data_IF_176104806478
#
_entry.id   IF_176104806478
#
_cell.length_a   1.000
_cell.length_b   1.000
_cell.length_c   1.000
_cell.angle_alpha   90.00
_cell.angle_beta   90.00
_cell.angle_gamma   90.00
#
_symmetry.space_group_name_H-M   'P 1'
#
loop_
_entity.id
_entity.type
_entity.pdbx_description
1 polymer ?
#
# COMPACT_ATOMS: atom_id res chain seq x y z
N UNK A 1 25.81 -2.56 -13.94
CA UNK A 1 25.29 -3.47 -15.00
C UNK A 1 25.01 -5.05 -14.42
N UNK A 2 25.91 -5.44 -13.88
CA UNK A 2 26.05 -6.33 -13.10
C UNK A 2 25.10 -6.84 -12.08
N UNK A 3 24.64 -5.66 -11.48
CA UNK A 3 23.96 -5.80 -10.24
C UNK A 3 22.76 -6.48 -10.77
N UNK A 4 21.54 -5.58 -11.74
CA UNK A 4 20.09 -6.19 -12.37
C UNK A 4 20.79 -7.65 -12.55
N UNK A 5 21.52 -7.98 -13.61
CA UNK A 5 21.93 -9.35 -14.21
C UNK A 5 21.99 -10.53 -12.60
N UNK A 6 22.62 -10.12 -11.90
CA UNK A 6 22.99 -11.28 -10.62
C UNK A 6 21.98 -11.18 -9.86
N UNK A 7 20.77 -10.30 -9.57
CA UNK A 7 20.11 -10.16 -8.88
C UNK A 7 18.42 -11.40 -9.03
N UNK A 8 19.20 -11.97 -8.30
CA UNK A 8 18.19 -13.54 -8.12
C UNK A 8 16.66 -13.10 -7.18
N UNK A 9 15.70 -12.73 -8.18
CA UNK A 9 14.10 -12.12 -7.79
C UNK A 9 13.59 -13.13 -6.59
N UNK A 10 13.88 -14.83 -6.51
CA UNK A 10 13.50 -15.87 -6.43
C UNK A 10 13.84 -15.79 -4.71
N UNK A 11 15.32 -15.53 -4.61
CA UNK A 11 15.89 -15.26 -3.45
C UNK A 11 15.40 -14.16 -2.71
N UNK A 12 15.32 -12.97 -3.66
CA UNK A 12 14.61 -11.36 -3.13
C UNK A 12 13.62 -12.01 -2.12
N UNK A 13 12.04 -12.68 -3.23
CA UNK A 13 11.01 -13.50 -2.88
C UNK A 13 11.54 -14.06 -1.23
N UNK A 14 12.29 -14.73 -1.31
CA UNK A 14 11.99 -15.87 -0.21
C UNK A 14 12.43 -14.94 1.34
N UNK A 15 13.50 -14.00 0.84
CA UNK A 15 13.78 -13.17 1.21
C UNK A 15 12.54 -12.14 2.25
N UNK A 16 12.09 -11.59 1.66
CA UNK A 16 11.01 -10.62 1.92
C UNK A 16 9.79 -11.51 2.48
N UNK A 17 9.56 -13.14 2.25
CA UNK A 17 8.59 -13.53 2.71
C UNK A 17 8.96 -13.74 4.79
N UNK A 18 10.30 -13.78 4.39
CA UNK A 18 10.90 -14.15 5.52
C UNK A 18 10.93 -13.00 6.89
N UNK A 19 11.17 -11.32 6.11
CA UNK A 19 11.22 -10.60 6.32
C UNK A 19 9.39 -10.31 6.83
N UNK A 20 8.66 -10.67 6.29
CA UNK A 20 7.58 -10.53 6.68
C UNK A 20 7.14 -11.62 7.53
N UNK A 21 7.02 -12.39 7.40
CA UNK A 21 6.91 -13.38 8.79
C UNK A 21 7.85 -13.02 9.97
N UNK A 22 8.92 -12.45 10.02
CA UNK A 22 9.72 -12.19 11.58
C UNK A 22 8.96 -10.88 11.98
N UNK A 23 8.28 -9.98 11.21
CA UNK A 23 7.65 -9.22 11.30
C UNK A 23 6.13 -8.64 11.84
N UNK A 24 5.53 -9.48 11.13
CA UNK A 24 4.08 -9.94 11.05
C UNK A 24 4.05 -11.10 12.08
N UNK A 25 4.89 -11.86 11.85
CA UNK A 25 4.64 -13.23 13.28
C UNK A 25 3.95 -12.60 15.04
N UNK A 26 5.01 -11.85 15.15
CA UNK A 26 5.08 -11.64 16.68
C UNK A 26 3.90 -10.69 16.89
N UNK A 27 3.57 -9.61 16.30
CA UNK A 27 2.40 -8.89 16.17
C UNK A 27 0.81 -9.20 16.35
N UNK A 28 0.72 -10.14 14.87
CA UNK A 28 -0.03 -11.23 14.92
C UNK A 28 -0.89 -12.10 16.07
N UNK A 29 0.17 -12.65 16.82
CA UNK A 29 0.05 -13.31 17.82
C UNK A 29 -0.64 -12.57 19.17
N UNK A 30 0.55 -11.55 19.58
CA UNK A 30 0.23 -10.06 20.04
C UNK A 30 -1.27 -10.13 20.13
N UNK A 31 -2.40 -9.77 18.80
CA UNK A 31 -3.62 -9.34 18.85
C UNK A 31 -4.57 -10.78 19.07
N UNK A 32 -4.25 -12.19 19.02
CA UNK A 32 -4.85 -12.59 19.59
C UNK A 32 -5.19 -12.72 21.04
N UNK A 33 -6.64 -12.71 21.38
CA UNK A 33 -7.29 -12.42 22.36
C UNK A 33 -6.92 -13.53 23.55
N UNK A 34 -5.82 -14.46 23.67
CA UNK A 34 -6.01 -15.21 24.61
C UNK A 34 -5.09 -14.47 26.29
N UNK A 35 -5.74 -14.83 27.47
CA UNK A 35 -4.73 -14.54 28.44
C UNK A 35 -3.43 -14.78 28.61
N UNK A 36 -3.03 -15.83 28.07
CA UNK A 36 -1.32 -16.63 27.96
C UNK A 36 -0.78 -15.31 27.31
N UNK A 37 -1.05 -14.93 25.96
CA UNK A 37 -0.42 -14.02 25.45
C UNK A 37 -0.37 -12.66 25.83
N UNK A 38 -0.95 -12.34 27.26
CA UNK A 38 -0.88 -10.82 27.82
C UNK A 38 0.96 -10.53 28.20
N UNK A 39 1.85 -11.33 28.31
CA UNK A 39 3.22 -11.14 28.66
C UNK A 39 3.68 -10.47 27.37
N UNK A 40 3.66 -11.11 26.27
CA UNK A 40 3.67 -10.48 24.40
C UNK A 40 3.08 -9.42 24.44
N UNK A 41 2.02 -9.20 24.20
CA UNK A 41 1.22 -7.83 24.39
C UNK A 41 1.31 -6.97 24.93
N UNK A 42 1.91 -7.07 26.23
CA UNK A 42 2.03 -5.84 27.12
C UNK A 42 3.93 -5.55 27.18
N UNK A 43 4.52 -6.58 26.38
CA UNK A 43 6.17 -6.72 25.48
C UNK A 43 5.91 -5.47 24.55
N UNK A 44 4.93 -5.54 23.47
CA UNK A 44 4.61 -5.18 22.12
C UNK A 44 4.10 -3.60 22.11
N UNK A 45 3.06 -3.78 23.65
CA UNK A 45 2.63 -2.43 23.35
C UNK A 45 3.02 -0.76 23.71
N UNK A 46 4.50 -0.77 24.27
CA UNK A 46 4.84 0.71 23.96
C UNK A 46 5.36 0.93 22.68
N UNK A 47 5.98 -0.16 21.66
CA UNK A 47 5.57 0.26 20.36
C UNK A 47 4.70 0.91 19.57
N UNK A 48 3.12 0.38 19.91
CA UNK A 48 2.24 1.19 19.34
C UNK A 48 1.50 2.39 19.97
N UNK A 49 2.08 2.30 20.75
CA UNK A 49 1.44 3.77 21.92
C UNK A 49 1.55 5.57 20.90
N UNK A 50 0.35 5.73 20.81
CA UNK A 50 0.51 6.92 20.00
C UNK A 50 -0.49 8.50 20.94
N UNK A 51 -0.38 9.43 20.62
CA UNK A 51 -1.44 10.28 21.07
C UNK A 51 -1.78 10.51 22.47
N UNK A 52 -2.82 10.24 22.61
CA UNK A 52 -3.76 9.90 23.94
C UNK A 52 -3.38 8.88 24.83
N UNK A 53 -3.06 7.68 23.85
CA UNK A 53 -2.44 6.27 24.46
C UNK A 53 -0.91 6.62 25.23
N UNK A 54 -0.28 7.55 25.31
CA UNK A 54 0.59 7.98 25.71
C UNK A 54 0.51 8.56 27.35
N UNK A 55 -0.43 9.19 27.17
CA UNK A 55 -0.89 9.68 28.81
C UNK A 55 -0.97 8.81 29.97
N UNK A 56 -1.34 7.25 29.89
CA UNK A 56 -1.72 6.58 30.88
C UNK A 56 -0.86 6.23 31.70
N UNK A 57 -0.64 6.45 33.37
CA UNK A 57 -0.18 6.49 33.87
C UNK A 57 0.96 5.19 34.25
N UNK A 58 0.29 3.88 33.95
CA UNK A 58 1.22 2.42 33.73
C UNK A 58 2.28 2.22 32.88
N UNK A 59 3.32 2.62 33.32
CA UNK A 59 4.23 2.47 32.72
C UNK A 59 6.01 2.68 33.05
N UNK A 60 6.79 2.34 33.94
CA UNK A 60 8.30 2.26 33.91
C UNK A 60 8.43 0.73 32.80
N UNK A 61 9.24 1.48 31.71
CA UNK A 61 9.46 0.72 31.03
C UNK A 61 11.47 1.51 30.37
N UNK A 62 12.07 0.43 30.26
CA UNK A 62 13.49 0.69 29.85
C UNK A 62 13.69 1.80 28.78
N UNK A 63 14.59 2.84 28.74
CA UNK A 63 15.07 3.95 28.35
C UNK A 63 15.04 3.99 26.84
N UNK A 64 15.18 3.36 25.88
CA UNK A 64 15.47 3.51 24.57
C UNK A 64 13.56 3.40 24.54
N UNK A 65 12.73 2.96 24.88
CA UNK A 65 11.45 2.72 24.62
C UNK A 65 10.48 4.10 25.24
N UNK A 66 11.39 5.01 25.56
CA UNK A 66 10.99 6.25 25.74
C UNK A 66 11.34 7.42 24.99
N UNK A 67 12.17 6.88 23.99
CA UNK A 67 12.10 7.86 22.73
C UNK A 67 10.80 8.22 22.14
N UNK A 68 10.75 9.54 22.16
CA UNK A 68 9.38 9.29 20.93
C UNK A 68 9.76 10.84 20.06
N UNK A 69 8.95 11.09 18.68
CA UNK A 69 8.90 11.91 17.36
C UNK A 69 7.48 12.76 17.96
N UNK A 70 7.81 13.38 17.09
CA UNK A 70 6.33 14.35 16.93
C UNK A 70 5.28 13.45 15.93
N UNK A 71 4.12 13.88 15.97
CA UNK A 71 2.99 12.52 15.73
C UNK A 71 2.96 12.81 14.67
N UNK A 72 2.86 14.31 13.54
CA UNK A 72 3.05 15.20 12.53
C UNK A 72 4.00 14.39 11.41
N UNK A 73 4.86 13.53 12.09
CA UNK A 73 5.62 12.47 11.47
C UNK A 73 5.26 11.64 10.62
N UNK A 74 4.04 10.93 10.28
CA UNK A 74 2.91 10.63 9.32
C UNK A 74 3.15 10.86 8.82
N UNK A 75 3.32 11.95 8.39
CA UNK A 75 3.87 12.92 6.89
C UNK A 75 5.02 12.05 6.20
N UNK A 76 5.70 11.38 6.87
CA UNK A 76 7.03 10.48 6.20
C UNK A 76 6.69 9.16 5.85
N UNK A 77 5.93 8.77 6.57
CA UNK A 77 5.85 7.50 5.40
C UNK A 77 4.80 7.40 3.98
N UNK A 78 4.31 8.78 4.03
CA UNK A 78 3.12 8.22 2.57
C UNK A 78 4.49 8.98 1.65
N UNK A 79 5.58 9.98 1.97
CA UNK A 79 6.37 10.65 1.21
C UNK A 79 7.09 9.83 0.82
N UNK A 80 7.99 8.47 1.96
CA UNK A 80 8.73 7.90 1.68
C UNK A 80 7.94 6.52 0.35
N UNK A 81 6.73 6.20 1.37
CA UNK A 81 5.85 5.09 0.57
C UNK A 81 5.66 5.35 -1.02
N UNK A 82 5.15 6.91 -1.60
CA UNK A 82 4.84 7.48 -1.96
C UNK A 82 5.95 7.42 -3.19
N UNK A 83 7.31 8.21 -3.25
CA UNK A 83 8.63 7.79 -4.02
C UNK A 83 8.51 6.77 -4.45
N UNK A 84 8.71 5.74 -3.46
CA UNK A 84 9.55 4.44 -4.01
C UNK A 84 8.10 4.12 -4.94
N UNK A 85 7.05 3.92 -4.76
CA UNK A 85 6.28 2.99 -5.47
C UNK A 85 5.48 3.89 -6.73
N UNK A 86 6.05 5.42 -7.24
CA UNK A 86 6.03 6.00 -8.31
C UNK A 86 7.30 5.49 -8.97
N UNK A 87 8.84 5.24 -8.36
CA UNK A 87 9.48 4.76 -9.45
C UNK A 87 9.30 3.38 -9.63
N UNK A 88 8.51 2.65 -9.06
CA UNK A 88 7.97 0.94 -9.32
C UNK A 88 7.05 1.10 -10.54
N UNK A 89 5.71 2.06 -10.29
CA UNK A 89 4.87 2.17 -10.80
C UNK A 89 5.21 2.47 -12.37
N UNK A 90 5.74 3.48 -12.55
CA UNK A 90 6.50 4.30 -13.81
C UNK A 90 7.47 3.28 -14.50
N UNK A 91 8.28 2.29 -14.01
CA UNK A 91 8.97 1.54 -14.71
C UNK A 91 8.41 0.35 -15.23
N UNK A 92 7.31 -0.27 -14.17
CA UNK A 92 6.20 -1.28 -14.15
C UNK A 92 5.10 -1.09 -15.79
N UNK A 93 5.13 0.51 -15.48
CA UNK A 93 3.84 1.19 -16.88
C UNK A 93 4.45 1.03 -17.87
N UNK A 94 5.25 1.56 -18.01
CA UNK A 94 6.97 1.65 -19.41
C UNK A 94 6.93 0.06 -19.48
N UNK A 95 7.08 -0.82 -18.72
CA UNK A 95 7.31 -2.18 -19.41
C UNK A 95 6.08 -2.67 -19.88
N UNK A 96 4.69 -2.35 -19.26
CA UNK A 96 3.59 -3.17 -19.65
C UNK A 96 3.60 -2.51 -21.22
N UNK A 97 3.39 -0.60 -21.30
CA UNK A 97 3.16 -0.77 -22.68
C UNK A 97 4.51 -0.99 -23.72
N UNK A 98 5.68 -1.55 -23.21
CA UNK A 98 6.50 -2.34 -23.87
C UNK A 98 5.93 -3.39 -24.34
N UNK A 99 5.58 -4.31 -23.52
CA UNK A 99 4.43 -5.55 -23.79
C UNK A 99 3.68 -5.74 -24.93
N UNK A 100 2.79 -4.60 -25.29
CA UNK A 100 1.58 -4.38 -25.26
C UNK A 100 1.95 -3.74 -27.51
N UNK A 101 3.10 -2.71 -27.16
CA UNK A 101 3.51 -2.58 -28.38
C UNK A 101 3.66 -3.88 -29.77
N UNK A 102 4.29 -4.83 -29.20
CA UNK A 102 4.51 -6.00 -29.54
C UNK A 102 3.72 -6.65 -30.40
N UNK A 103 1.94 -6.26 -29.31
CA UNK A 103 1.27 -6.80 -30.50
C UNK A 103 0.41 -6.00 -31.86
N UNK A 104 0.66 -4.73 -31.81
CA UNK A 104 0.35 -3.99 -33.16
C UNK A 104 1.62 -4.51 -34.44
N UNK A 105 2.63 -4.92 -34.62
CA UNK A 105 3.88 -5.39 -35.52
C UNK A 105 3.22 -6.80 -35.42
N UNK A 106 1.95 -7.60 -35.19
CA UNK A 106 1.66 -8.89 -35.56
C UNK A 106 0.79 -8.34 -36.37
N UNK A 107 -0.09 -7.67 -35.95
CA UNK A 107 -1.69 -7.04 -37.05
C UNK A 107 -0.93 -6.50 -38.11
N UNK A 108 0.13 -5.51 -38.33
CA UNK A 108 1.19 -4.95 -39.38
C UNK A 108 1.54 -5.94 -40.10
N UNK A 109 1.59 -7.18 -39.56
CA UNK A 109 2.65 -8.14 -40.85
C UNK A 109 1.73 -8.76 -40.87
N UNK A 110 0.22 -9.10 -40.12
CA UNK A 110 -0.50 -10.11 -41.15
C UNK A 110 -1.64 -9.33 -42.28
N UNK A 111 -1.77 -7.85 -42.16
CA UNK A 111 -2.35 -7.02 -42.94
C UNK A 111 -1.73 -6.98 -44.41
N UNK A 112 0.01 -6.79 -43.84
CA UNK A 112 1.42 -6.82 -44.96
C UNK A 112 0.94 -8.32 -45.83
N UNK A 113 0.81 -9.30 -44.76
CA UNK A 113 1.17 -10.23 -45.83
C UNK A 113 -0.24 -10.63 -46.59
N UNK A 114 -1.31 -10.52 -46.34
CA UNK A 114 -2.96 -10.25 -46.90
C UNK A 114 -2.47 -9.40 -48.04
N UNK A 115 -1.98 -7.94 -47.92
CA UNK A 115 -2.12 -6.79 -48.88
C UNK A 115 -1.04 -6.80 -49.91
N UNK A 116 -0.05 -7.83 -49.75
CA UNK A 116 1.32 -8.43 -50.78
C UNK A 116 1.45 -7.10 -50.68
N UNK A 117 2.10 -6.28 -49.82
CA UNK A 117 2.49 -4.85 -50.03
C UNK A 117 3.85 -5.55 -49.23
N UNK A 118 5.22 -5.65 -50.57
CA UNK A 118 5.96 -5.81 -50.24
C UNK A 118 7.00 -6.14 -48.89
N UNK A 119 7.51 -7.47 -49.03
CA UNK A 119 8.18 -7.99 -47.80
C UNK A 119 9.89 -7.00 -48.63
N UNK A 120 10.16 -6.31 -47.76
CA UNK A 120 11.34 -5.86 -48.08
C UNK A 120 11.32 -4.98 -46.62
N UNK A 121 12.79 -4.94 -45.87
CA UNK A 121 12.60 -4.17 -44.44
C UNK A 121 12.09 -4.71 -43.03
N UNK A 122 12.44 -6.17 -42.84
CA UNK A 122 12.58 -6.22 -41.39
C UNK A 122 13.49 -7.29 -41.35
N UNK A 123 14.83 -7.13 -41.30
CA UNK A 123 15.83 -7.99 -41.08
C UNK A 123 16.43 -7.45 -39.68
N UNK A 124 15.70 -6.22 -39.24
CA UNK A 124 16.77 -5.93 -38.15
C UNK A 124 15.65 -5.85 -36.81
N UNK A 125 14.17 -6.34 -37.33
CA UNK A 125 13.91 -5.82 -36.04
C UNK A 125 13.87 -7.20 -35.12
N UNK A 126 14.67 -7.22 -34.82
CA UNK A 126 15.36 -8.10 -33.32
C UNK A 126 13.96 -9.48 -33.03
N UNK A 127 14.38 -10.54 -32.99
CA UNK A 127 13.34 -11.66 -32.29
C UNK A 127 12.62 -11.77 -31.30
N UNK A 128 12.65 -10.48 -30.59
CA UNK A 128 12.28 -10.41 -28.86
C UNK A 128 10.73 -9.94 -28.88
N UNK A 129 10.21 -9.35 -30.23
CA UNK A 129 9.06 -8.70 -30.06
C UNK A 129 7.46 -9.25 -30.17
N UNK A 130 7.43 -10.91 -30.85
CA UNK A 130 6.30 -11.43 -30.55
C UNK A 130 6.53 -12.45 -29.07
N UNK A 131 7.88 -12.26 -28.69
CA UNK A 131 7.45 -13.07 -27.33
C UNK A 131 7.13 -12.36 -25.75
N UNK A 132 7.60 -10.89 -25.96
CA UNK A 132 6.61 -10.06 -24.86
C UNK A 132 4.94 -9.61 -24.92
N UNK A 133 4.59 -9.98 -25.90
CA UNK A 133 2.93 -10.14 -25.83
C UNK A 133 2.17 -10.76 -25.72
N UNK A 134 2.69 -11.98 -24.74
CA UNK A 134 2.10 -13.17 -24.11
C UNK A 134 2.19 -11.93 -21.99
N UNK A 135 3.27 -11.11 -22.10
CA UNK A 135 3.52 -10.97 -20.87
C UNK A 135 2.34 -9.64 -20.72
N UNK A 136 2.06 -8.98 -21.66
CA UNK A 136 1.10 -8.05 -21.68
C UNK A 136 0.20 -7.82 -20.07
N UNK A 137 -0.72 -9.12 -20.03
CA UNK A 137 -1.33 -9.25 -19.02
C UNK A 137 -1.22 -9.02 -17.58
N UNK A 138 0.17 -9.79 -17.64
CA UNK A 138 0.56 -9.72 -16.03
C UNK A 138 1.51 -8.36 -15.61
N UNK A 139 2.65 -7.91 -16.40
CA UNK A 139 2.64 -6.40 -17.14
C UNK A 139 1.47 -5.43 -16.44
N UNK A 140 0.38 -5.17 -17.45
CA UNK A 140 -0.65 -4.79 -17.32
C UNK A 140 -1.44 -4.55 -15.25
N UNK A 141 -1.35 -5.95 -15.12
CA UNK A 141 -1.74 -6.27 -13.68
C UNK A 141 -1.39 -5.41 -12.53
N UNK A 142 0.47 -5.94 -12.81
CA UNK A 142 1.49 -5.24 -12.04
C UNK A 142 1.12 -3.84 -11.76
N UNK A 143 1.03 -2.75 -13.46
CA UNK A 143 1.17 -1.76 -13.41
C UNK A 143 -0.26 -0.97 -12.64
N UNK A 144 -1.37 -1.97 -12.63
CA UNK A 144 -2.79 -1.30 -12.06
C UNK A 144 -2.86 -1.30 -10.68
N UNK A 145 -2.07 -2.64 -10.13
CA UNK A 145 -1.85 -2.72 -8.57
C UNK A 145 -1.02 -1.77 -8.01
N UNK A 146 0.35 -1.06 -8.66
CA UNK A 146 1.04 0.03 -8.09
C UNK A 146 -0.10 1.27 -8.52
N UNK A 147 -0.40 1.40 -9.63
CA UNK A 147 -1.62 2.73 -9.62
C UNK A 147 -2.35 2.86 -8.74
N UNK A 148 -2.91 1.46 -7.91
CA UNK A 148 -4.01 1.32 -7.01
C UNK A 148 -2.89 1.91 -5.71
N UNK A 149 -2.32 1.56 -5.26
CA UNK A 149 -1.27 1.83 -4.21
C UNK A 149 -0.84 3.88 -4.01
N UNK A 150 -0.61 3.86 -5.84
CA UNK A 150 -0.34 5.42 -6.16
C UNK A 150 -1.84 6.53 -5.70
N UNK A 151 -2.81 6.13 -6.19
CA UNK A 151 -3.52 6.39 -5.31
C UNK A 151 -4.10 6.41 -4.10
N UNK A 152 -4.01 5.54 -3.30
CA UNK A 152 -4.01 5.13 -2.04
C UNK A 152 -2.75 6.01 -0.97
N UNK A 153 -1.38 6.09 -1.23
CA UNK A 153 -0.72 6.97 -1.17
C UNK A 153 -0.49 8.37 -1.28
N UNK A 154 -1.72 8.95 -2.28
CA UNK A 154 -1.23 10.19 -3.01
C UNK A 154 -2.52 10.61 -1.85
N UNK A 155 -3.11 10.05 -1.55
CA UNK A 155 -4.79 10.50 -1.16
C UNK A 155 -4.34 10.52 0.45
N UNK A 156 -3.39 9.47 1.26
CA UNK A 156 -3.40 9.71 2.74
C UNK A 156 -1.91 10.71 2.84
N UNK A 157 -1.36 11.00 1.95
CA UNK A 157 -0.30 12.21 2.15
C UNK A 157 -1.38 13.85 1.72
N UNK A 158 -2.14 13.52 0.94
CA UNK A 158 -3.31 14.52 0.86
C UNK A 158 -4.16 14.95 2.15
N UNK A 159 -4.48 13.48 2.58
CA UNK A 159 -5.16 13.72 4.10
C UNK A 159 -4.12 14.22 5.23
N UNK A 160 -2.96 13.85 5.54
CA UNK A 160 -1.93 14.43 6.36
C UNK A 160 -2.00 15.54 6.15
N UNK A 161 -1.83 16.22 4.82
CA UNK A 161 -1.20 17.87 4.99
C UNK A 161 -2.13 18.46 5.10
N UNK A 162 -3.30 18.49 4.44
CA UNK A 162 -4.86 19.52 4.34
C UNK A 162 -5.77 18.57 5.43
N UNK A 163 -6.02 18.00 5.21
CA UNK A 163 -6.99 17.59 6.51
C UNK A 163 -6.87 16.97 7.95
N UNK A 164 -5.38 16.55 8.20
CA UNK A 164 -5.28 16.04 9.56
C UNK A 164 -4.62 17.26 10.25
N UNK A 165 -5.70 17.68 11.32
CA UNK A 165 -5.21 18.52 12.61
C UNK A 165 -3.91 17.67 13.53
N UNK A 166 -3.03 17.77 13.63
CA UNK A 166 -1.44 17.26 13.88
C UNK A 166 -1.29 18.09 15.66
N UNK A 167 -2.02 17.84 16.66
CA UNK A 167 -1.27 18.23 17.89
C UNK A 167 0.09 18.54 18.46
N UNK A 168 0.36 19.69 17.81
CA UNK A 168 2.13 19.87 18.54
C UNK A 168 2.46 19.20 19.25
N UNK A 169 1.73 18.93 20.66
CA UNK A 169 2.37 18.05 21.74
C UNK A 169 1.83 16.61 21.51
N UNK A 170 2.00 16.24 20.68
CA UNK A 170 1.30 14.76 20.41
C UNK A 170 2.55 14.18 20.44
N UNK A 171 2.68 12.70 20.69
CA UNK A 171 4.31 11.96 20.19
C UNK A 171 3.25 11.02 19.74
N UNK A 172 4.46 9.93 19.39
CA UNK A 172 4.47 8.83 18.90
C UNK A 172 5.61 7.66 19.17
N UNK A 173 5.81 6.37 20.00
CA UNK A 173 6.78 5.88 20.07
C UNK A 173 8.12 6.08 18.89
N UNK A 174 9.59 6.10 18.97
CA UNK A 174 10.06 6.69 17.79
C UNK A 174 10.25 5.16 17.36
N UNK A 175 10.51 3.89 17.84
CA UNK A 175 10.77 2.68 16.97
C UNK A 175 9.49 1.97 16.70
N UNK A 176 8.75 2.25 17.23
CA UNK A 176 6.81 2.36 16.30
C UNK A 176 7.23 3.54 14.57
N UNK A 177 7.94 4.72 15.05
CA UNK A 177 7.92 5.33 14.19
C UNK A 177 8.75 4.72 12.79
N UNK A 178 10.04 3.92 13.09
CA UNK A 178 11.04 3.22 12.22
C UNK A 178 10.20 1.89 11.63
N UNK A 179 9.71 1.30 12.54
CA UNK A 179 8.67 -0.03 12.30
C UNK A 179 7.92 -0.01 10.87
N UNK A 180 6.85 1.28 11.05
CA UNK A 180 6.11 1.59 10.15
C UNK A 180 6.86 2.41 9.14
N UNK A 181 8.01 3.52 9.36
CA UNK A 181 8.36 3.43 7.57
C UNK A 181 8.92 2.51 7.06
N UNK A 182 9.22 1.58 7.85
CA UNK A 182 9.79 0.39 7.18
C UNK A 182 8.46 0.10 6.18
N UNK A 183 7.34 -0.47 6.72
CA UNK A 183 6.29 -0.93 6.06
C UNK A 183 5.95 -0.49 4.71
N UNK A 184 6.11 0.74 4.81
CA UNK A 184 5.66 1.54 3.77
C UNK A 184 6.82 1.34 2.79
N UNK A 185 8.12 1.13 2.57
CA UNK A 185 9.14 0.54 1.91
C UNK A 185 8.57 -0.68 1.60
N UNK A 186 8.80 -1.65 2.46
CA UNK A 186 8.23 -3.00 1.84
C UNK A 186 6.97 -3.56 1.43
N UNK A 187 5.95 -2.84 1.55
CA UNK A 187 4.96 -2.80 0.53
C UNK A 187 4.62 -2.69 -0.93
N UNK A 188 4.90 -1.46 -1.02
CA UNK A 188 5.10 -1.16 -2.99
C UNK A 188 6.25 -2.30 -3.74
N UNK A 189 7.31 -3.00 -2.54
CA UNK A 189 8.32 -3.90 -2.98
C UNK A 189 8.00 -5.17 -3.22
N UNK A 190 6.76 -5.80 -1.84
CA UNK A 190 6.07 -6.69 -2.52
C UNK A 190 5.25 -6.67 -3.11
N UNK A 191 4.45 -5.68 -4.38
CA UNK A 191 3.67 -5.60 -4.85
C UNK A 191 3.92 -5.87 -5.73
N UNK A 192 5.52 -5.32 -6.24
CA UNK A 192 6.37 -5.27 -7.54
C UNK A 192 6.65 -6.68 -7.66
N UNK A 193 7.51 -7.12 -6.55
CA UNK A 193 8.09 -9.28 -6.70
C UNK A 193 6.98 -10.04 -6.94
N UNK A 194 5.96 -9.69 -6.06
CA UNK A 194 4.94 -11.10 -6.26
C UNK A 194 4.76 -11.58 -7.91
N UNK A 195 4.73 -10.06 -8.64
CA UNK A 195 4.55 -10.60 -9.98
C UNK A 195 5.63 -11.35 -10.76
N UNK A 196 6.77 -11.61 -10.06
CA UNK A 196 8.07 -12.43 -10.80
C UNK A 196 8.09 -13.59 -10.63
N UNK A 197 6.87 -14.59 -10.60
CA UNK A 197 7.06 -15.52 -10.48
C UNK A 197 7.59 -16.62 -11.38
N UNK A 198 7.09 -16.53 -12.62
CA UNK A 198 7.61 -16.75 -13.92
C UNK A 198 9.35 -16.08 -14.64
N UNK A 199 10.15 -17.37 -14.56
CA UNK A 199 11.26 -16.71 -15.03
C UNK A 199 11.60 -16.10 -16.20
N UNK A 200 10.64 -16.85 -16.73
CA UNK A 200 11.02 -15.71 -18.87
C UNK A 200 10.01 -14.39 -18.56
N UNK A 201 9.61 -14.33 -17.45
CA UNK A 201 8.52 -12.60 -17.19
C UNK A 201 9.71 -11.93 -16.77
N UNK A 202 10.64 -12.48 -15.28
CA UNK A 202 11.66 -11.82 -14.69
C UNK A 202 12.83 -11.74 -15.92
N UNK A 203 12.82 -12.53 -16.43
CA UNK A 203 14.15 -12.24 -17.67
C UNK A 203 13.85 -11.13 -18.16
N UNK A 204 12.99 -10.80 -19.22
CA UNK A 204 11.99 -10.40 -20.42
C UNK A 204 12.20 -8.57 -19.42
N UNK A 205 11.63 -8.75 -18.30
CA UNK A 205 11.83 -7.34 -17.31
C UNK A 205 13.21 -7.16 -16.93
N UNK A 206 13.83 -8.02 -16.75
CA UNK A 206 15.10 -7.77 -16.28
C UNK A 206 16.16 -7.19 -17.49
N UNK A 207 15.57 -7.29 -18.95
CA UNK A 207 16.38 -7.11 -19.78
C UNK A 207 15.91 -5.87 -20.62
N UNK A 208 14.27 -5.01 -20.34
CA UNK A 208 13.79 -3.95 -20.21
C UNK A 208 14.90 -3.16 -19.47
N UNK A 209 14.93 -3.19 -17.97
CA UNK A 209 15.35 -2.66 -16.96
C UNK A 209 16.87 -2.30 -16.93
N UNK A 210 17.42 -3.01 -17.82
CA UNK A 210 18.83 -3.10 -18.17
C UNK A 210 19.33 -2.12 -19.25
N UNK A 211 18.18 -1.91 -20.51
CA UNK A 211 18.38 -1.43 -21.69
C UNK A 211 18.05 0.21 -21.34
N UNK A 212 16.88 0.29 -20.43
CA UNK A 212 16.50 1.74 -20.22
C UNK A 212 17.56 2.57 -18.98
N UNK A 213 18.24 1.73 -18.08
CA UNK A 213 19.28 2.25 -17.22
C UNK A 213 20.56 2.52 -18.60
N UNK A 214 20.40 2.34 -19.63
CA UNK A 214 21.83 2.64 -21.09
C UNK A 214 21.43 3.39 -21.27
N UNK A 215 20.20 4.08 -21.62
CA UNK A 215 19.92 5.30 -22.47
C UNK A 215 20.16 6.59 -22.00
N UNK A 216 20.99 7.52 -23.05
CA UNK A 216 21.51 8.56 -22.13
C UNK A 216 20.37 9.24 -21.66
N UNK A 217 20.10 9.82 -20.83
CA UNK A 217 19.11 11.16 -20.32
C UNK A 217 18.26 11.99 -21.42
N UNK A 218 18.98 12.17 -22.73
CA UNK A 218 17.90 13.00 -23.78
C UNK A 218 17.01 12.23 -24.58
N UNK A 219 17.30 10.97 -24.47
CA UNK A 219 16.44 9.91 -25.34
C UNK A 219 15.33 9.31 -24.64
N UNK A 220 15.62 9.63 -23.01
CA UNK A 220 14.21 9.03 -22.10
C UNK A 220 13.23 9.96 -21.86
N UNK A 221 13.84 11.45 -22.43
CA UNK A 221 12.83 12.73 -22.24
C UNK A 221 12.19 12.72 -23.47
N UNK A 222 12.33 11.88 -24.75
CA UNK A 222 11.97 11.65 -25.94
C UNK A 222 10.69 10.99 -26.16
N UNK A 223 11.43 9.49 -26.08
CA UNK A 223 10.83 8.13 -25.40
C UNK A 223 9.03 8.32 -24.50
N UNK A 224 9.42 9.64 -23.43
CA UNK A 224 8.51 9.74 -22.73
C UNK A 224 7.27 10.81 -22.94
N UNK A 225 7.63 11.30 -24.27
CA UNK A 225 6.70 12.54 -24.86
C UNK A 225 5.81 11.43 -25.36
N UNK A 226 6.13 10.38 -25.70
CA UNK A 226 5.31 9.82 -26.55
C UNK A 226 3.80 9.02 -25.71
N UNK A 227 3.20 9.24 -25.78
CA UNK A 227 2.05 9.36 -24.43
C UNK A 227 1.24 7.76 -25.47
N UNK A 228 0.76 6.85 -24.62
CA UNK A 228 -0.11 5.24 -25.20
C UNK A 228 -1.32 6.00 -25.53
N UNK A 229 -1.67 5.99 -27.11
CA UNK A 229 -3.00 6.79 -27.27
C UNK A 229 -4.29 6.19 -26.90
N UNK A 230 -5.19 7.06 -26.53
CA UNK A 230 -6.26 6.49 -24.99
C UNK A 230 -7.46 5.37 -25.45
N UNK A 231 -7.09 5.08 -27.18
CA UNK A 231 -7.61 3.91 -27.52
C UNK A 231 -6.95 2.41 -26.91
N UNK A 232 -5.51 2.57 -27.33
CA UNK A 232 -4.87 1.17 -26.36
C UNK A 232 -4.67 1.26 -25.49
N UNK A 233 -4.85 2.18 -23.96
CA UNK A 233 -5.15 2.59 -22.56
C UNK A 233 -6.31 1.57 -22.85
N UNK A 234 -7.41 1.53 -23.24
CA UNK A 234 -8.55 1.04 -22.97
C UNK A 234 -8.43 -0.68 -23.24
N UNK A 235 -7.76 -0.67 -24.26
CA UNK A 235 -7.79 -2.29 -24.90
C UNK A 235 -6.48 -2.58 -23.40
N UNK A 236 -5.80 -2.11 -23.37
CA UNK A 236 -5.13 -2.74 -22.33
C UNK A 236 -5.56 -2.48 -20.60
N UNK A 237 -6.45 -1.87 -20.35
CA UNK A 237 -7.24 -2.40 -18.95
C UNK A 237 -8.23 -3.65 -19.48
N UNK A 238 -8.55 -3.81 -20.42
CA UNK A 238 -9.46 -4.97 -21.00
C UNK A 238 -8.74 -6.64 -20.85
N UNK A 239 -7.34 -6.23 -20.40
CA UNK A 239 -6.55 -7.53 -20.41
C UNK A 239 -6.23 -7.56 -18.58
N UNK A 240 -6.81 -6.57 -17.70
CA UNK A 240 -6.89 -6.82 -16.81
C UNK A 240 -8.00 -7.78 -16.02
N UNK A 241 -7.65 -8.55 -15.00
CA UNK A 241 -8.97 -9.69 -15.13
C UNK A 241 -9.71 -9.06 -13.48
N UNK A 242 -11.10 -9.73 -14.09
CA UNK A 242 -12.76 -8.93 -13.52
C UNK A 242 -12.19 -8.69 -11.87
N UNK A 243 -11.55 -10.18 -11.03
CA UNK A 243 -10.90 -9.73 -9.57
C UNK A 243 -10.52 -8.90 -9.47
N UNK A 244 -9.06 -8.07 -10.49
CA UNK A 244 -8.62 -6.93 -10.29
C UNK A 244 -9.51 -5.55 -9.70
N UNK A 245 -10.57 -5.65 -10.60
CA UNK A 245 -11.46 -4.82 -10.59
C UNK A 245 -12.67 -4.41 -9.31
N UNK A 246 -13.09 -5.48 -8.96
CA UNK A 246 -13.63 -5.96 -7.81
C UNK A 246 -12.74 -5.51 -6.30
N UNK A 247 -11.71 -5.99 -6.17
CA UNK A 247 -10.43 -5.37 -5.42
C UNK A 247 -10.01 -3.70 -5.26
N UNK A 248 -10.14 -3.43 -6.78
CA UNK A 248 -10.15 -1.41 -7.03
C UNK A 248 -11.28 -1.14 -6.04
N UNK A 249 -12.76 -1.32 -6.35
CA UNK A 249 -13.76 -1.43 -6.24
C UNK A 249 -14.09 -0.96 -4.39
N UNK A 250 -13.33 -2.26 -3.83
CA UNK A 250 -13.05 -2.62 -2.05
C UNK A 250 -12.17 -1.62 -2.22
N UNK A 251 -11.31 -1.14 -2.62
CA UNK A 251 -10.17 -0.20 -2.01
C UNK A 251 -10.70 1.18 -2.40
N UNK A 252 -11.31 1.77 -3.00
CA UNK A 252 -12.45 3.02 -3.58
C UNK A 252 -13.57 3.44 -1.97
N UNK A 253 -14.36 2.21 -1.82
CA UNK A 253 -14.90 2.03 -1.35
C UNK A 253 -14.27 1.70 0.34
N UNK A 254 -13.27 1.57 0.65
CA UNK A 254 -12.47 1.72 1.89
C UNK A 254 -12.43 3.02 2.18
N UNK A 255 -11.17 3.63 0.72
CA UNK A 255 -10.69 4.75 1.22
C UNK A 255 -11.96 6.37 1.12
N UNK A 256 -13.18 5.93 0.69
CA UNK A 256 -13.86 7.17 0.72
C UNK A 256 -14.47 6.99 2.13
N UNK A 257 -14.96 5.88 3.09
CA UNK A 257 -15.22 5.83 4.70
C UNK A 257 -14.24 6.31 5.25
N UNK A 258 -12.87 5.65 4.78
CA UNK A 258 -12.00 6.10 5.96
C UNK A 258 -11.24 8.13 5.65
N UNK A 259 -11.81 8.49 4.80
CA UNK A 259 -11.50 9.96 4.28
C UNK A 259 -12.58 10.97 5.15
N UNK A 260 -13.92 10.65 4.99
CA UNK A 260 -15.17 11.07 5.58
C UNK A 260 -14.82 10.73 7.22
N UNK A 261 -14.44 9.37 7.64
CA UNK A 261 -13.90 9.67 9.08
C UNK A 261 -12.82 10.35 9.46
N UNK A 262 -11.46 10.93 8.36
CA UNK A 262 -10.84 11.68 8.69
C UNK A 262 -11.14 12.70 8.71
N UNK A 263 -12.11 13.75 8.21
CA UNK A 263 -12.73 14.82 8.39
C UNK A 263 -13.61 14.86 9.43
N UNK A 264 -14.90 13.96 9.73
CA UNK A 264 -15.02 14.38 11.35
C UNK A 264 -14.71 14.11 12.05
N UNK A 265 -12.87 13.50 12.44
CA UNK A 265 -11.64 13.35 13.54
C UNK A 265 -11.21 15.25 13.23
N UNK A 266 -10.84 15.38 11.91
CA UNK A 266 -10.54 16.88 11.75
C UNK A 266 -11.43 17.88 12.21
N UNK A 267 -12.52 17.80 12.01
CA UNK A 267 -13.50 18.69 12.25
C UNK A 267 -13.98 18.71 13.95
N UNK A 268 -13.92 17.64 14.97
CA UNK A 268 -14.00 18.15 16.10
C UNK A 268 -12.66 18.87 16.69
N UNK A 269 -11.63 19.05 15.81
CA UNK A 269 -10.73 19.58 16.81
C UNK A 269 -10.73 21.22 16.32
N UNK A 270 -11.26 21.41 15.18
CA UNK A 270 -11.25 23.12 14.44
C UNK A 270 -12.09 24.19 16.22
N UNK A 271 -12.29 23.25 16.46
CA UNK A 271 -13.18 24.20 17.17
C UNK A 271 -12.75 24.66 18.64
N UNK A 272 -11.43 23.75 18.88
CA UNK A 272 -10.16 24.22 19.93
C UNK A 272 -9.80 25.26 19.89
N UNK A 273 -10.31 26.16 21.08
CA UNK A 273 -9.33 27.37 21.38
C UNK A 273 -8.05 27.46 21.48
N UNK A 274 -7.13 28.57 21.29
CA UNK A 274 -5.50 28.44 21.35
C UNK A 274 -5.26 28.87 23.02
N UNK A 275 -4.77 27.61 23.30
CA UNK A 275 -4.40 27.63 24.75
C UNK A 275 -5.57 27.34 25.87
N UNK A 276 -6.62 26.84 25.15
CA UNK A 276 -7.01 26.06 26.25
C UNK A 276 -6.79 24.41 27.10
N UNK A 277 -7.48 23.72 27.83
CA UNK A 277 -7.32 22.60 28.42
C UNK A 277 -7.56 21.77 27.40
N UNK A 278 -6.99 20.44 26.75
CA UNK A 278 -7.49 19.55 25.61
C UNK A 278 -8.92 18.91 25.79
N UNK A 279 -10.15 19.42 25.41
CA UNK A 279 -11.34 18.82 24.93
C UNK A 279 -11.39 17.65 24.51
N UNK A 280 -11.96 16.66 24.72
CA UNK A 280 -12.21 15.57 23.75
C UNK A 280 -13.47 15.24 23.29
N UNK A 281 -14.02 14.66 22.07
CA UNK A 281 -15.41 14.71 21.73
C UNK A 281 -15.62 13.36 21.65
N UNK A 282 -16.81 13.25 21.62
CA UNK A 282 -16.99 11.54 20.89
C UNK A 282 -17.97 11.93 19.51
N UNK A 283 -17.07 11.12 18.42
CA UNK A 283 -17.09 11.24 17.24
C UNK A 283 -19.01 10.66 16.40
N UNK A 284 -19.11 10.92 15.69
CA UNK A 284 -20.68 10.38 15.60
C UNK A 284 -20.81 10.74 14.01
N UNK A 285 -21.34 9.70 13.38
CA UNK A 285 -21.70 10.16 11.98
C UNK A 285 -21.01 8.61 11.05
N UNK A 286 -21.09 8.35 9.95
CA UNK A 286 -20.74 7.44 9.11
C UNK A 286 -20.40 6.24 9.99
N UNK A 287 -19.44 5.13 9.99
CA UNK A 287 -19.48 4.08 10.88
C UNK A 287 -18.97 4.37 12.00
N UNK A 288 -19.03 5.69 12.71
CA UNK A 288 -18.91 5.79 13.82
C UNK A 288 -19.91 5.41 14.71
N UNK A 289 -21.17 5.36 14.43
CA UNK A 289 -22.16 4.83 14.80
C UNK A 289 -21.96 3.24 15.66
N UNK A 290 -21.06 2.52 14.59
CA UNK A 290 -21.11 1.46 15.42
C UNK A 290 -19.96 0.79 15.62
N UNK A 291 -18.97 1.41 15.54
CA UNK A 291 -17.25 0.89 16.21
C UNK A 291 -16.69 2.33 16.15
N UNK A 292 -15.97 2.53 17.58
CA UNK A 292 -15.01 3.58 17.95
C UNK A 292 -13.88 4.29 17.24
N UNK A 293 -13.41 2.81 15.97
CA UNK A 293 -12.59 3.26 15.39
C UNK A 293 -12.61 2.93 13.21
N UNK A 294 -13.42 3.02 12.97
CA UNK A 294 -14.33 2.72 11.64
C UNK A 294 -13.21 3.29 10.72
N UNK A 295 -12.49 4.48 10.77
CA UNK A 295 -11.34 4.58 10.03
C UNK A 295 -10.20 3.37 9.96
N UNK A 296 -9.94 2.40 10.85
CA UNK A 296 -8.91 1.33 10.85
C UNK A 296 -9.87 0.26 10.23
N UNK A 297 -11.10 0.11 10.31
CA UNK A 297 -11.67 -0.96 9.57
C UNK A 297 -11.74 -0.54 7.95
N UNK A 298 -11.82 0.72 7.73
CA UNK A 298 -11.95 1.39 6.69
C UNK A 298 -10.95 0.76 6.04
N UNK A 299 -9.46 1.42 6.07
CA UNK A 299 -8.44 0.29 5.97
C UNK A 299 -8.05 -0.79 5.45
N UNK A 300 -8.37 -1.91 7.07
CA UNK A 300 -8.83 -3.38 6.59
C UNK A 300 -9.59 -3.64 5.29
N UNK A 301 -10.22 -2.42 4.86
CA UNK A 301 -10.74 -2.92 3.49
C UNK A 301 -10.50 -2.31 2.30
N UNK A 302 -9.41 -1.69 2.84
CA UNK A 302 -8.50 -1.17 0.80
C UNK A 302 -7.45 -2.59 1.17
N UNK A 303 -7.06 -2.85 2.38
CA UNK A 303 -6.09 -3.65 1.92
C UNK A 303 -6.56 -5.29 1.84
N UNK A 304 -7.80 -5.27 2.20
CA UNK A 304 -8.34 -6.73 1.74
C UNK A 304 -8.75 -6.71 0.11
N UNK A 305 -9.34 -5.40 -0.21
CA UNK A 305 -9.30 -4.88 -1.64
C UNK A 305 -7.93 -5.14 -2.50
N UNK A 306 -6.63 -4.69 -1.88
CA UNK A 306 -5.24 -5.14 -2.31
C UNK A 306 -5.23 -6.27 -2.93
N UNK A 307 -5.64 -7.46 -1.96
CA UNK A 307 -5.48 -8.55 -1.73
C UNK A 307 -6.41 -9.27 -3.10
N UNK A 308 -7.50 -8.82 -2.93
CA UNK A 308 -8.60 -9.21 -4.05
C UNK A 308 -7.98 -9.08 -5.71
N UNK A 309 -7.30 -7.63 -5.17
CA UNK A 309 -6.96 -7.01 -6.55
C UNK A 309 -5.65 -7.75 -7.56
N UNK A 310 -5.38 -7.98 -6.32
CA UNK A 310 -3.83 -9.01 -6.97
C UNK A 310 -3.81 -10.44 -7.44
N UNK A 311 -5.32 -10.91 -6.85
CA UNK A 311 -5.50 -12.24 -7.18
C UNK A 311 -5.88 -12.99 -5.78
N UNK A 312 -5.22 -12.69 -5.20
CA UNK A 312 -4.94 -13.51 -3.62
C UNK A 312 -4.41 -14.87 -3.90
N UNK A 313 -3.03 -15.09 -4.95
CA UNK A 313 -2.62 -15.51 -4.81
C UNK A 313 -1.38 -16.26 -3.88
N UNK A 314 -0.85 -15.26 -3.62
CA UNK A 314 0.57 -15.31 -3.23
C UNK A 314 0.32 -14.87 -1.79
N UNK A 315 1.00 -15.92 -0.48
CA UNK A 315 0.59 -15.65 0.64
C UNK A 315 1.15 -14.58 1.58
N UNK A 316 2.17 -13.84 1.15
CA UNK A 316 2.88 -12.34 1.60
C UNK A 316 1.93 -11.34 1.25
N UNK A 317 0.32 -11.65 0.31
CA UNK A 317 -0.16 -10.60 0.69
C UNK A 317 -1.30 -10.99 2.06
N UNK A 318 -1.39 -11.85 2.05
CA UNK A 318 -2.55 -12.31 3.49
C UNK A 318 -1.82 -12.12 4.13
N UNK A 319 -0.31 -12.46 4.72
CA UNK A 319 0.43 -11.97 5.65
C UNK A 319 0.94 -10.55 6.09
N UNK A 320 0.89 -9.84 4.72
CA UNK A 320 0.69 -8.53 5.17
C UNK A 320 -0.90 -7.67 5.57
N UNK A 321 -1.62 -8.47 4.89
CA UNK A 321 -3.47 -7.94 5.62
C UNK A 321 -3.38 -8.57 6.68
N UNK A 322 -3.12 -9.59 7.54
CA UNK A 322 -3.20 -9.91 8.95
C UNK A 322 -2.65 -9.54 9.57
N UNK A 323 -1.28 -8.55 9.13
CA UNK A 323 -0.52 -7.62 10.34
C UNK A 323 -1.16 -6.52 9.92
N UNK A 324 -1.97 -5.77 9.06
CA UNK A 324 -2.42 -4.50 9.11
C UNK A 324 -3.43 -4.84 9.94
N UNK A 325 -4.34 -5.89 10.20
CA UNK A 325 -5.38 -6.09 10.75
C UNK A 325 -5.01 -6.47 12.77
N UNK A 326 -3.79 -7.10 12.84
CA UNK A 326 -3.60 -7.20 13.99
C UNK A 326 -2.91 -5.57 14.36
N UNK A 327 -2.22 -5.03 13.61
CA UNK A 327 -1.94 -3.79 14.25
C UNK A 327 -3.30 -3.14 14.49
N UNK A 328 -4.10 -2.75 13.79
CA UNK A 328 -5.31 -1.78 14.19
C UNK A 328 -6.08 -2.07 15.32
N UNK A 329 -5.83 -3.78 15.12
CA UNK A 329 -6.78 -3.76 16.32
C UNK A 329 -5.88 -3.43 17.54
N UNK A 330 -4.90 -3.74 17.75
CA UNK A 330 -3.89 -3.42 18.69
C UNK A 330 -4.19 -2.19 19.04
N UNK A 331 -4.82 -1.04 18.37
CA UNK A 331 -4.51 0.24 18.73
C UNK A 331 -6.10 0.60 18.75
N UNK A 332 -7.40 -0.03 18.37
CA UNK A 332 -8.53 -0.29 18.19
C UNK A 332 -8.80 -0.17 20.12
N UNK A 333 -8.73 -1.16 20.08
CA UNK A 333 -9.11 -1.75 21.75
C UNK A 333 -8.85 -0.89 22.91
N UNK A 334 -7.73 -0.64 23.13
CA UNK A 334 -7.27 0.53 24.11
C UNK A 334 -7.49 1.74 23.49
N UNK A 335 -8.09 1.95 22.12
CA UNK A 335 -8.64 3.60 22.05
C UNK A 335 -10.41 3.46 22.73
N UNK A 336 -11.28 2.67 22.18
CA UNK A 336 -12.59 2.02 22.90
C UNK A 336 -12.57 2.11 24.30
N UNK A 337 -11.42 0.94 24.88
CA UNK A 337 -11.53 1.11 26.55
C UNK A 337 -11.52 2.69 27.15
N UNK A 338 -10.41 3.28 26.71
CA UNK A 338 -10.17 4.94 26.25
C UNK A 338 -11.59 5.53 26.33
N UNK A 339 -12.35 5.85 25.78
CA UNK A 339 -13.54 6.29 25.35
C UNK A 339 -14.72 5.79 26.35
N UNK A 340 -14.50 4.83 26.48
CA UNK A 340 -15.77 4.04 27.84
C UNK A 340 -15.17 4.54 28.85
N UNK A 341 -14.15 4.84 29.67
CA UNK A 341 -13.69 5.23 30.75
C UNK A 341 -13.78 6.67 30.83
N UNK A 342 -13.59 7.67 29.98
CA UNK A 342 -13.30 9.11 29.93
C UNK A 342 -14.78 9.56 29.75
N UNK A 343 -15.46 9.11 29.09
CA UNK A 343 -16.85 9.71 28.90
C UNK A 343 -18.44 8.52 29.38
N UNK A 344 -19.18 9.08 30.44
CA UNK A 344 -20.24 8.57 31.23
C UNK A 344 -21.26 8.05 29.95
N UNK A 345 -21.59 9.23 28.70
CA UNK A 345 -22.85 9.15 27.89
C UNK A 345 -22.23 8.15 26.09
N UNK A 346 -20.62 7.38 26.67
CA UNK A 346 -20.76 7.26 25.12
C UNK A 346 -21.44 5.94 25.32
N UNK A 347 -21.58 5.88 23.76
CA UNK A 347 -22.43 4.04 23.21
C UNK A 347 -22.09 3.18 23.66
N UNK A 348 -22.88 2.00 24.70
CA UNK A 348 -22.21 0.94 24.90
C UNK A 348 -22.13 -0.06 23.83
N UNK A 349 -23.07 0.10 22.90
CA UNK A 349 -23.45 -0.84 21.49
C UNK A 349 -22.30 -0.74 20.57
N UNK A 350 -20.89 0.38 20.86
CA UNK A 350 -19.98 0.41 19.47
C UNK A 350 -19.51 -0.71 20.34
N UNK A 351 -18.04 -1.01 19.09
CA UNK A 351 -17.47 -2.35 18.93
C UNK A 351 -15.67 -1.31 19.04
N UNK A 352 -14.71 -2.05 19.12
CA UNK A 352 -13.83 -1.05 18.87
C UNK A 352 -13.11 -0.79 17.50
N UNK A 353 -13.39 -1.65 16.94
CA UNK A 353 -13.17 -1.91 15.15
C UNK A 353 -14.04 -2.56 14.85
N UNK A 354 -14.43 -3.49 14.74
CA UNK A 354 -15.31 -4.70 13.73
C UNK A 354 -16.80 -4.63 14.47
N UNK A 355 -17.77 -4.05 13.20
CA UNK A 355 -18.42 -4.18 14.04
C UNK A 355 -19.05 -5.84 14.77
N UNK A 356 -20.08 -5.76 15.94
CA UNK A 356 -20.46 -7.02 16.15
C UNK A 356 -19.64 -7.85 17.03
N UNK A 357 -18.32 -7.77 16.39
CA UNK A 357 -17.38 -8.87 16.71
C UNK A 357 -16.27 -8.39 18.02
N UNK A 358 -15.65 -7.01 17.71
CA UNK A 358 -14.40 -6.86 18.53
C UNK A 358 -14.38 -5.18 18.48
#
# INVERSE_FOLDING_TARGET
MDFMRQLDFSQVQQGLLMVWIAVAGPVIVAAIPIKALDPLRRFWWPLFRRGKLLQSPDTAGRGLLKLTVPQSFFTHFYIVGLTLNTILFLTSFAFACKCSSGVKNQFSSVVAQLTGAGAHHTLFAGDTVPVLGKFGREAWKLAFLLLLMEIHLTRRLYECLFVSSFDPSARMSAIGYLIALGFYIVVPITLFLQSFTQESYTNAFKLFAAQKLKQKGEEILESANEAPDVLNLISYLGHIGFGSYIGAGLMFFGAYHQNVCHEILAALRANDEPGSSKKYYIPTGDWFELVSCPHYLAEIVIYSGLVVASGGTHLVMYIMLALVVANLYLLAKPTHEWYLAKFDDYPSSRRAMIPYIA
#
